data_IF_025327888146
#
_entry.id   IF_025327888146
#
_cell.length_a   1.000
_cell.length_b   1.000
_cell.length_c   1.000
_cell.angle_alpha   90.00
_cell.angle_beta   90.00
_cell.angle_gamma   90.00
#
_symmetry.space_group_name_H-M   'P 1'
#
loop_
_entity.id
_entity.type
_entity.pdbx_description
1 polymer ?
#
# COMPACT_ATOMS: atom_id res chain seq x y z
N UNK A 1 -1.00 -23.68 -6.23
CA UNK A 1 -1.32 -24.33 -6.04
C UNK A 1 -1.50 -24.67 -6.34
N UNK A 2 -1.63 -25.65 -6.25
CA UNK A 2 -2.02 -26.21 -5.68
C UNK A 2 -2.51 -27.02 -5.82
N UNK A 3 -2.64 -27.21 -5.35
CA UNK A 3 -3.60 -28.23 -5.92
C UNK A 3 -3.86 -27.67 -5.66
N UNK A 4 -4.28 -28.10 -6.59
CA UNK A 4 -4.98 -27.35 -5.95
C UNK A 4 -5.96 -28.49 -5.36
N UNK A 5 -5.42 -28.49 -5.09
CA UNK A 5 -6.08 -29.42 -4.34
C UNK A 5 -7.61 -29.31 -4.24
N UNK A 6 -7.85 -30.03 -3.30
CA UNK A 6 -9.51 -29.29 -3.23
C UNK A 6 -9.68 -27.78 -3.07
N UNK A 7 -10.18 -27.10 -3.28
CA UNK A 7 -10.53 -25.84 -2.66
C UNK A 7 -10.07 -25.50 -2.05
N UNK A 8 -10.65 -26.61 -0.73
CA UNK A 8 -10.75 -26.21 0.69
C UNK A 8 -8.85 -26.34 1.06
N UNK A 9 -8.01 -26.74 0.18
CA UNK A 9 -6.53 -27.82 0.37
C UNK A 9 -5.93 -26.01 -0.30
N UNK A 10 -6.77 -25.33 -1.30
CA UNK A 10 -6.25 -24.64 -1.73
C UNK A 10 -6.00 -23.46 -0.96
N UNK A 11 -7.51 -23.28 -0.48
CA UNK A 11 -7.17 -22.32 0.02
C UNK A 11 -6.27 -22.77 2.07
N UNK A 12 -6.32 -23.51 2.74
CA UNK A 12 -5.45 -24.17 3.66
C UNK A 12 -4.12 -24.05 3.29
N UNK A 13 -3.31 -24.12 2.16
CA UNK A 13 -2.16 -23.98 1.39
C UNK A 13 -1.70 -22.65 1.75
N UNK A 14 -2.32 -21.86 1.67
CA UNK A 14 -1.94 -20.57 1.73
C UNK A 14 -2.32 -20.23 3.06
N UNK A 15 -2.51 -21.36 3.53
CA UNK A 15 -2.98 -20.95 5.07
C UNK A 15 -3.88 -20.34 4.62
N UNK A 16 -3.98 -20.10 4.19
CA UNK A 16 -4.72 -19.59 4.08
C UNK A 16 -5.16 -19.36 4.17
N UNK A 17 -5.70 -18.53 4.32
CA UNK A 17 -5.94 -18.26 4.05
C UNK A 17 -6.83 -17.21 4.42
N UNK A 18 -6.42 -16.77 5.56
CA UNK A 18 -7.52 -15.82 6.16
C UNK A 18 -7.49 -14.30 5.20
N UNK A 19 -6.64 -14.23 4.15
CA UNK A 19 -6.59 -13.56 2.87
C UNK A 19 -8.24 -13.49 2.32
N UNK A 20 -8.52 -14.94 2.13
CA UNK A 20 -9.68 -15.17 1.52
C UNK A 20 -10.79 -14.26 2.18
N UNK A 21 -10.38 -14.27 3.50
CA UNK A 21 -11.83 -13.17 4.15
C UNK A 21 -11.93 -11.94 3.67
N UNK A 22 -11.38 -11.19 3.33
CA UNK A 22 -11.66 -9.74 2.56
C UNK A 22 -11.62 -9.53 1.48
N UNK A 23 -12.49 -8.68 1.39
CA UNK A 23 -12.97 -7.84 -0.08
C UNK A 23 -13.37 -6.28 0.02
N UNK A 24 -13.54 -5.89 -1.61
CA UNK A 24 -13.89 -4.97 -1.51
C UNK A 24 -14.83 -4.25 -2.64
N UNK A 25 -15.82 -3.33 -2.81
CA UNK A 25 -17.04 -3.25 -3.29
C UNK A 25 -16.98 -1.71 -3.65
N UNK A 26 -16.86 -1.12 -4.26
CA UNK A 26 -17.37 0.65 -4.34
C UNK A 26 -16.47 1.40 -3.49
N UNK A 27 -17.19 1.25 -2.03
CA UNK A 27 -16.34 2.09 -1.04
C UNK A 27 -16.43 1.33 0.30
N UNK A 28 -16.77 0.15 0.20
CA UNK A 28 -17.22 -0.91 1.30
C UNK A 28 -15.93 -1.86 1.35
N UNK A 29 -15.41 -1.98 2.55
CA UNK A 29 -14.33 -2.96 2.83
C UNK A 29 -14.96 -4.32 3.87
N UNK A 30 -14.84 -5.33 3.30
CA UNK A 30 -15.56 -6.08 4.22
C UNK A 30 -14.53 -7.08 4.63
N UNK A 31 -14.42 -7.66 5.41
CA UNK A 31 -14.05 -8.68 6.32
C UNK A 31 -14.70 -9.46 7.20
N UNK A 32 -14.97 -10.76 7.19
CA UNK A 32 -15.92 -11.79 7.45
C UNK A 32 -16.98 -11.32 6.63
N UNK A 33 -17.80 -11.23 8.54
CA UNK A 33 -19.46 -10.88 8.05
C UNK A 33 -19.38 -9.69 8.45
N UNK A 34 -18.42 -8.70 8.64
CA UNK A 34 -18.41 -7.36 9.06
C UNK A 34 -17.94 -6.46 7.72
N UNK A 35 -18.67 -5.79 7.41
CA UNK A 35 -18.46 -4.32 6.45
C UNK A 35 -18.41 -2.87 6.93
N UNK A 36 -17.69 -2.26 6.17
CA UNK A 36 -17.26 -1.02 6.64
C UNK A 36 -17.42 0.25 5.67
N UNK A 37 -18.23 1.12 5.30
CA UNK A 37 -18.22 2.17 3.98
C UNK A 37 -16.83 3.17 4.22
N UNK A 38 -15.75 2.66 3.61
CA UNK A 38 -14.41 4.00 4.07
C UNK A 38 -14.79 5.37 3.78
N UNK A 39 -15.84 5.57 3.31
CA UNK A 39 -16.43 6.67 2.83
C UNK A 39 -16.95 7.73 3.85
N UNK A 40 -17.45 6.92 4.82
CA UNK A 40 -17.93 7.46 6.02
C UNK A 40 -16.57 8.28 6.92
N UNK A 41 -15.42 7.57 6.89
CA UNK A 41 -14.40 7.86 7.52
C UNK A 41 -13.43 8.79 6.60
N UNK A 42 -13.40 8.75 5.19
CA UNK A 42 -12.96 9.91 4.29
C UNK A 42 -13.61 10.03 3.19
N UNK A 43 -14.78 10.59 3.40
CA UNK A 43 -15.96 11.81 2.19
C UNK A 43 -15.00 11.57 0.85
N UNK A 44 -14.14 11.95 0.97
CA UNK A 44 -13.06 12.34 -0.44
C UNK A 44 -12.87 11.34 -1.46
N UNK A 45 -13.08 9.67 -0.38
CA UNK A 45 -12.64 8.65 -1.29
C UNK A 45 -14.14 8.77 -2.84
N UNK A 46 -13.88 8.14 -3.47
CA UNK A 46 -14.32 8.13 -4.33
C UNK A 46 -14.88 6.06 -5.41
N UNK A 47 -13.31 5.62 -4.60
CA UNK A 47 -14.00 4.34 -4.88
C UNK A 47 -12.83 3.16 -4.12
N UNK A 48 -12.83 2.21 -3.83
CA UNK A 48 -11.30 1.24 -3.23
C UNK A 48 -10.79 0.76 -4.26
N UNK A 49 -9.79 0.40 -4.90
CA UNK A 49 -9.27 -0.06 -5.93
C UNK A 49 -8.52 -1.48 -5.85
N UNK A 50 -8.10 -1.59 -4.82
CA UNK A 50 -7.37 -3.41 -4.34
C UNK A 50 -7.11 -3.33 -2.85
N UNK A 51 -7.29 -4.86 -2.24
CA UNK A 51 -6.57 -4.67 -0.86
C UNK A 51 -5.21 -5.76 -0.82
N UNK A 52 -4.92 -5.66 0.04
CA UNK A 52 -3.60 -6.97 0.13
C UNK A 52 -3.26 -6.96 1.67
N UNK A 53 -3.05 -8.34 2.00
CA UNK A 53 -2.62 -8.73 3.28
C UNK A 53 -1.43 -8.75 3.56
N UNK A 54 -0.92 -8.00 4.34
CA UNK A 54 0.83 -8.15 5.23
C UNK A 54 0.92 -8.07 6.74
N UNK A 55 1.04 -9.39 6.27
CA UNK A 55 1.21 -9.67 8.13
C UNK A 55 -0.51 -9.77 8.34
N UNK A 56 -0.49 -8.93 9.95
CA UNK A 56 -2.15 -9.21 10.47
C UNK A 56 -2.86 -7.63 9.94
N UNK A 57 -2.15 -7.56 8.76
CA UNK A 57 -2.91 -5.88 8.50
C UNK A 57 -3.54 -6.42 6.98
N UNK A 58 -4.29 -5.43 6.87
CA UNK A 58 -4.70 -5.28 5.27
C UNK A 58 -4.51 -3.81 4.43
N UNK A 59 -4.02 -3.75 3.94
CA UNK A 59 -2.92 -2.28 2.75
C UNK A 59 -4.65 -2.33 1.90
N UNK A 60 -5.41 -1.03 2.62
CA UNK A 60 -6.81 -1.30 1.25
C UNK A 60 -5.94 0.55 0.14
N UNK A 61 -6.11 0.34 -0.78
CA UNK A 61 -5.65 1.34 -1.88
C UNK A 61 -7.39 1.74 -2.37
N UNK A 62 -7.27 3.34 -1.83
CA UNK A 62 -8.64 3.72 -2.73
C UNK A 62 -8.09 4.82 -3.24
N UNK A 63 -8.75 5.71 -4.03
CA UNK A 63 -8.86 6.55 -4.76
C UNK A 63 -9.68 7.77 -4.62
N UNK A 64 -9.43 9.41 -4.56
CA UNK A 64 -10.20 10.14 -4.23
C UNK A 64 -10.18 11.32 -4.94
N UNK A 65 -10.75 12.25 -4.12
CA UNK A 65 -10.47 13.55 -4.74
C UNK A 65 -9.79 14.56 -3.94
N UNK A 66 -8.93 15.54 -4.64
CA UNK A 66 -8.76 15.67 -5.78
C UNK A 66 -7.84 14.55 -6.40
N UNK A 67 -7.44 13.89 -7.57
CA UNK A 67 -6.80 12.61 -7.65
C UNK A 67 -6.00 11.87 -7.11
N UNK A 68 -5.92 11.85 -6.05
CA UNK A 68 -4.60 11.11 -4.81
C UNK A 68 -5.23 9.78 -4.33
N UNK A 69 -4.16 9.04 -4.32
CA UNK A 69 -4.44 7.73 -3.70
C UNK A 69 -4.47 7.84 -2.09
N UNK A 70 -5.11 7.17 -1.55
CA UNK A 70 -5.98 6.95 -0.31
C UNK A 70 -5.39 5.73 0.27
N UNK A 71 -4.82 5.58 1.13
CA UNK A 71 -4.61 4.36 1.77
C UNK A 71 -4.61 4.14 3.21
N UNK A 72 -5.43 3.05 3.51
CA UNK A 72 -6.11 2.36 4.67
C UNK A 72 -5.68 1.55 5.04
N UNK A 73 -5.22 1.12 6.35
CA UNK A 73 -4.75 0.06 7.28
C UNK A 73 -5.68 -0.81 8.30
N UNK A 74 -5.93 -1.55 7.65
CA UNK A 74 -7.19 -2.81 8.56
C UNK A 74 -6.13 -3.59 9.49
N UNK A 75 -6.43 -3.70 10.86
CA UNK A 75 -5.56 -4.56 11.08
C UNK A 75 -6.76 -6.14 11.69
N UNK A 76 -6.33 -6.87 11.43
CA UNK A 76 -7.67 -8.25 11.02
C UNK A 76 -7.62 -8.66 12.51
N UNK A 77 -6.72 -8.38 13.85
CA UNK A 77 -6.63 -9.10 15.55
C UNK A 77 -7.73 -7.93 15.57
N UNK A 78 -7.78 -6.80 15.69
CA UNK A 78 -8.49 -5.90 16.65
C UNK A 78 -9.56 -5.38 15.45
N UNK A 79 -9.47 -5.47 14.39
CA UNK A 79 -10.90 -5.41 13.50
C UNK A 79 -11.12 -3.61 13.61
N UNK A 80 -9.96 -3.41 13.32
CA UNK A 80 -10.01 -1.63 13.50
C UNK A 80 -9.28 -1.23 12.41
N UNK A 81 -8.98 0.02 11.74
CA UNK A 81 -8.40 0.86 11.23
C UNK A 81 -7.71 1.90 11.65
N UNK A 82 -6.63 1.89 11.13
CA UNK A 82 -5.53 3.78 11.32
C UNK A 82 -6.43 4.42 10.40
N UNK A 83 -5.47 5.46 10.60
CA UNK A 83 -5.99 6.83 9.93
C UNK A 83 -5.75 6.36 8.74
N UNK A 84 -6.37 7.32 7.66
CA UNK A 84 -6.23 6.85 6.55
C UNK A 84 -4.81 8.68 6.32
N UNK A 85 -4.34 7.60 5.19
CA UNK A 85 -3.47 8.93 4.52
C UNK A 85 -2.81 8.58 3.06
N UNK A 86 -2.69 9.95 2.62
CA UNK A 86 -2.44 10.64 1.32
C UNK A 86 -0.85 9.75 0.97
N UNK A 87 -0.53 9.50 -0.32
CA UNK A 87 0.27 9.18 -1.11
C UNK A 87 0.30 7.94 -2.25
N UNK A 88 1.35 7.77 -2.87
CA UNK A 88 1.39 6.93 -3.91
C UNK A 88 2.77 5.83 -3.73
N UNK A 89 2.81 4.90 -4.65
CA UNK A 89 3.96 3.75 -4.61
C UNK A 89 4.18 3.04 -3.21
N UNK A 90 2.98 3.20 -2.56
CA UNK A 90 3.10 2.39 -1.20
C UNK A 90 3.83 0.64 -1.55
N UNK A 91 5.07 0.18 -0.81
CA UNK A 91 5.69 -0.52 -0.63
C UNK A 91 6.25 -1.37 0.23
N UNK A 92 6.44 -2.11 0.35
CA UNK A 92 6.90 -3.19 1.79
C UNK A 92 7.87 -4.43 1.53
N UNK A 93 8.87 -4.84 2.67
CA UNK A 93 9.42 -5.81 2.18
C UNK A 93 8.79 -6.65 3.28
N UNK A 94 8.64 -8.51 2.56
CA UNK A 94 7.93 -9.18 2.82
C UNK A 94 6.38 -9.48 2.87
N UNK A 95 6.38 -9.86 4.79
CA UNK A 95 5.37 -9.57 5.35
C UNK A 95 5.55 -8.72 6.63
N UNK A 96 5.99 -7.52 6.43
CA UNK A 96 5.85 -6.52 7.33
C UNK A 96 5.54 -5.21 7.18
N UNK A 97 4.52 -5.01 7.60
CA UNK A 97 4.16 -3.55 7.17
C UNK A 97 5.04 -2.48 7.50
N UNK A 98 5.90 -2.54 8.87
CA UNK A 98 7.05 -1.23 10.02
C UNK A 98 7.62 -1.35 8.56
N UNK A 99 7.94 -2.20 7.52
CA UNK A 99 9.16 -1.78 6.59
C UNK A 99 8.59 -0.78 5.62
N UNK A 100 6.77 -0.60 5.65
CA UNK A 100 6.40 0.32 4.25
C UNK A 100 6.79 1.49 4.43
N UNK A 101 7.14 2.09 3.12
CA UNK A 101 7.68 3.26 2.69
C UNK A 101 6.80 3.55 1.63
N UNK A 102 6.20 5.23 1.16
CA UNK A 102 5.42 5.78 -0.01
C UNK A 102 5.78 7.19 0.01
N UNK A 103 5.47 7.26 -1.23
CA UNK A 103 5.94 8.66 -1.71
C UNK A 103 4.70 9.76 -1.51
N UNK A 104 5.25 11.35 -1.11
CA UNK A 104 4.01 11.98 -0.69
C UNK A 104 4.53 13.47 -1.30
N UNK A 105 4.35 14.05 -2.11
CA UNK A 105 4.83 14.68 -2.80
C UNK A 105 6.54 14.65 -3.30
N UNK A 106 7.40 14.97 -3.06
CA UNK A 106 8.74 15.36 -2.82
C UNK A 106 9.37 14.43 -2.02
N UNK A 107 8.39 14.07 -0.98
CA UNK A 107 9.29 12.94 0.32
C UNK A 107 9.00 11.66 0.29
N UNK A 108 10.09 10.74 0.54
CA UNK A 108 9.63 9.28 1.18
C UNK A 108 9.34 9.35 2.36
N UNK A 109 8.55 9.05 2.65
CA UNK A 109 7.84 8.57 3.76
C UNK A 109 7.62 6.87 4.57
N UNK A 110 7.82 6.89 5.77
CA UNK A 110 7.68 5.33 6.24
C UNK A 110 6.20 5.35 6.99
N UNK A 111 6.09 4.41 7.24
CA UNK A 111 4.26 3.98 7.33
C UNK A 111 4.05 4.98 8.64
N UNK A 112 5.02 5.21 9.78
CA UNK A 112 4.45 6.16 11.06
C UNK A 112 4.87 7.27 10.54
N UNK A 113 5.20 7.93 9.33
CA UNK A 113 5.29 9.52 8.89
C UNK A 113 6.45 9.95 8.94
N UNK A 114 7.46 8.90 8.87
CA UNK A 114 8.49 9.56 9.67
C UNK A 114 9.11 10.10 7.88
N UNK A 115 10.12 11.21 7.79
CA UNK A 115 10.61 11.15 6.41
C UNK A 115 11.91 10.48 6.28
N UNK A 116 11.72 9.41 5.29
CA UNK A 116 13.04 8.63 5.05
C UNK A 116 14.29 9.51 3.89
N UNK A 117 13.47 10.63 3.44
CA UNK A 117 14.35 11.21 2.05
C UNK A 117 13.50 12.01 1.91
N UNK A 118 13.86 13.72 1.51
CA UNK A 118 13.69 14.61 0.92
C UNK A 118 14.11 14.21 -0.56
N UNK A 119 13.46 14.41 -2.15
CA UNK A 119 13.80 14.49 -3.17
C UNK A 119 13.51 15.72 -3.56
N UNK A 120 15.19 16.49 -4.40
CA UNK A 120 14.89 17.21 -4.97
C UNK A 120 14.47 17.11 -6.42
N UNK A 121 13.50 17.36 -6.09
CA UNK A 121 12.50 17.34 -7.92
C UNK A 121 12.00 18.42 -8.73
N UNK A 122 12.50 18.70 -10.15
CA UNK A 122 12.38 20.02 -10.46
C UNK A 122 10.77 19.45 -10.91
N UNK A 123 10.34 20.82 -11.36
CA UNK A 123 8.98 21.43 -11.51
C UNK A 123 8.42 20.26 -12.48
N UNK A 124 9.41 19.79 -13.28
CA UNK A 124 8.52 18.48 -14.05
C UNK A 124 9.11 17.27 -14.16
N UNK A 125 9.36 17.30 -13.05
CA UNK A 125 9.53 15.55 -12.73
C UNK A 125 8.59 15.09 -11.48
N UNK A 126 8.57 13.36 -11.71
CA UNK A 126 7.89 12.65 -10.41
C UNK A 126 8.21 11.43 -10.42
N UNK A 127 7.93 11.03 -9.10
CA UNK A 127 8.08 9.48 -9.10
C UNK A 127 7.40 8.72 -9.43
N UNK A 128 7.72 8.09 -10.58
CA UNK A 128 7.41 6.88 -11.24
C UNK A 128 7.40 5.66 -10.84
N UNK A 129 7.90 5.21 -9.86
CA UNK A 129 8.57 3.92 -8.61
C UNK A 129 9.37 3.69 -7.23
N UNK A 130 8.69 3.35 -7.23
CA UNK A 130 9.25 3.30 -5.71
C UNK A 130 9.83 1.51 -5.69
N UNK A 131 11.29 0.50 -4.74
CA UNK A 131 10.80 -0.62 -4.61
C UNK A 131 12.01 -0.63 -3.98
N UNK A 132 12.08 -1.58 -3.24
CA UNK A 132 13.16 -2.35 -2.08
C UNK A 132 14.24 -3.33 -3.10
N UNK A 133 15.30 -3.42 -2.83
CA UNK A 133 16.41 -4.15 -3.32
C UNK A 133 16.16 -5.40 -2.56
N UNK A 134 16.54 -6.70 -3.56
CA UNK A 134 16.25 -7.78 -3.14
C UNK A 134 16.51 -8.11 -1.42
N UNK A 135 17.71 -7.72 -0.84
CA UNK A 135 17.75 -7.77 0.55
C UNK A 135 16.99 -6.67 1.47
N UNK A 136 16.04 -6.08 1.09
CA UNK A 136 15.98 -4.86 1.93
C UNK A 136 16.48 -3.73 2.16
N UNK A 137 17.48 -3.29 2.34
CA UNK A 137 18.48 -2.47 2.50
C UNK A 137 18.82 -1.10 1.88
N UNK A 138 18.03 -1.04 0.76
CA UNK A 138 18.27 -0.21 0.17
C UNK A 138 16.74 -0.06 -0.85
N UNK A 139 16.43 1.19 -1.08
CA UNK A 139 14.77 2.16 -1.11
C UNK A 139 15.21 2.81 -2.67
N UNK A 140 15.00 2.18 -3.66
CA UNK A 140 15.15 2.85 -4.90
C UNK A 140 13.38 3.60 -5.47
N UNK A 141 14.00 5.10 -5.93
CA UNK A 141 12.72 5.99 -6.41
C UNK A 141 13.50 6.38 -7.70
N UNK A 142 12.93 5.98 -8.49
CA UNK A 142 12.60 6.15 -10.10
C UNK A 142 11.83 7.44 -10.57
N UNK A 143 12.64 8.37 -10.93
CA UNK A 143 11.80 9.93 -10.93
C UNK A 143 12.01 9.94 -12.67
N UNK A 144 11.48 10.55 -13.01
CA UNK A 144 10.96 10.68 -14.79
C UNK A 144 10.21 12.18 -14.88
N UNK A 145 10.90 12.40 -15.75
CA UNK A 145 10.64 14.31 -16.49
C UNK A 145 9.30 13.95 -17.43
N UNK A 146 8.92 14.81 -17.75
CA UNK A 146 7.65 15.19 -18.91
C UNK A 146 8.44 15.17 -20.05
N UNK A 147 9.99 15.54 -19.65
CA UNK A 147 10.83 15.34 -21.39
C UNK A 147 11.80 13.74 -21.49
N UNK A 148 10.56 12.65 -20.80
CA UNK A 148 10.89 11.38 -20.52
C UNK A 148 12.53 10.97 -20.33
N UNK A 149 13.52 12.03 -19.46
CA UNK A 149 14.58 11.21 -18.86
C UNK A 149 14.00 10.81 -17.43
N UNK A 150 15.14 10.16 -17.09
CA UNK A 150 14.99 9.19 -15.98
C UNK A 150 16.42 9.42 -15.16
N UNK A 151 15.70 9.14 -14.14
CA UNK A 151 17.23 9.40 -12.87
C UNK A 151 16.83 8.03 -11.76
N UNK A 152 17.32 7.96 -11.19
CA UNK A 152 17.64 6.87 -9.48
C UNK A 152 18.13 7.93 -8.10
N UNK A 153 17.21 7.47 -7.33
CA UNK A 153 17.64 8.07 -6.02
C UNK A 153 17.93 6.87 -5.35
N UNK A 154 18.76 6.36 -4.65
CA UNK A 154 19.27 5.18 -4.31
C UNK A 154 19.06 5.67 -2.63
N UNK A 155 18.21 4.94 -1.49
CA UNK A 155 18.66 5.56 -0.31
C UNK A 155 18.67 4.19 0.35
N UNK A 156 19.68 4.42 1.13
CA UNK A 156 20.30 3.19 1.86
C UNK A 156 19.43 3.08 3.74
N UNK A 157 18.89 2.32 3.74
CA UNK A 157 18.69 2.42 5.07
C UNK A 157 18.86 1.60 6.11
N UNK A 158 19.09 2.55 7.56
CA UNK A 158 19.71 2.01 8.43
C UNK A 158 19.46 0.30 9.47
#
# INVERSE_FOLDING_TARGET
RFTLPSQDEINNLHGDTASDDFSISGTVFSYGDESWDLAEQSPAITSLLNCDAVGQYVVITGHGRPKNALYFIFDMESRSFSNAFIGTHLVWQYDDLSTAAYVDGSNILSIDGRTLAELDLAENEYVYGLSYSQDGTVLTATIVSSEETERIVRLTLP
#
